data_IF_104368551147
#
_entry.id   IF_104368551147
#
_cell.length_a   1.000
_cell.length_b   1.000
_cell.length_c   1.000
_cell.angle_alpha   90.00
_cell.angle_beta   90.00
_cell.angle_gamma   90.00
#
_symmetry.space_group_name_H-M   'P 1'
#
loop_
_entity.id
_entity.type
_entity.pdbx_description
1 polymer ?
#
# COMPACT_ATOMS: atom_id res chain seq x y z
N UNK A 1 9.31 10.91 33.98
CA UNK A 1 8.40 10.99 32.56
C UNK A 1 9.18 10.76 31.62
N UNK A 2 8.66 9.55 31.15
CA UNK A 2 9.27 8.15 30.43
C UNK A 2 8.12 8.52 29.01
N UNK A 3 8.43 9.61 27.81
CA UNK A 3 7.63 9.48 26.80
C UNK A 3 8.52 8.43 26.06
N UNK A 4 7.22 6.97 25.86
CA UNK A 4 7.26 6.39 25.24
C UNK A 4 6.83 6.53 23.81
N UNK A 5 8.09 6.76 22.96
CA UNK A 5 8.16 6.30 21.83
C UNK A 5 7.33 5.44 21.26
N UNK A 6 6.46 6.36 20.38
CA UNK A 6 4.91 6.05 19.79
C UNK A 6 5.97 5.03 18.41
N UNK A 7 6.24 3.62 18.69
CA UNK A 7 6.76 2.48 17.63
C UNK A 7 5.59 3.21 16.15
N UNK A 8 5.86 3.51 15.24
CA UNK A 8 4.44 3.47 14.46
C UNK A 8 3.74 2.21 14.45
N UNK A 9 2.84 2.79 14.76
CA UNK A 9 1.75 1.80 15.49
C UNK A 9 1.65 0.75 14.51
N UNK A 10 1.31 -0.64 14.69
CA UNK A 10 1.63 -1.41 13.75
C UNK A 10 -0.21 -1.92 12.90
N UNK A 11 -0.20 -1.13 11.79
CA UNK A 11 -1.40 -1.53 11.20
C UNK A 11 -1.48 -2.16 11.38
N UNK A 12 -2.95 -3.04 11.53
CA UNK A 12 -4.22 -3.95 11.81
C UNK A 12 -3.78 -4.72 10.05
N UNK A 13 -4.00 -5.71 9.62
CA UNK A 13 -3.62 -6.61 8.29
C UNK A 13 -4.88 -6.71 7.81
N UNK A 14 -6.49 -5.92 8.25
CA UNK A 14 -7.08 -6.02 7.38
C UNK A 14 -8.12 -4.73 8.02
N UNK A 15 -9.31 -3.91 7.04
CA UNK A 15 -9.25 -2.78 7.63
C UNK A 15 -10.15 -2.53 6.47
N UNK A 16 -10.45 -1.12 6.45
CA UNK A 16 -11.10 0.39 5.46
C UNK A 16 -10.31 1.04 5.01
N UNK A 17 -10.41 1.41 3.59
CA UNK A 17 -9.80 2.44 3.08
C UNK A 17 -9.95 3.88 3.57
N UNK A 18 -11.39 3.71 3.47
CA UNK A 18 -11.41 4.63 4.22
C UNK A 18 -11.62 5.45 6.25
N UNK A 19 -10.94 4.46 6.62
CA UNK A 19 -10.08 4.37 8.25
C UNK A 19 -8.44 5.03 7.87
N UNK A 20 -8.09 3.97 7.04
CA UNK A 20 -6.50 3.96 6.61
C UNK A 20 -6.38 3.94 5.29
N UNK A 21 -5.54 5.00 4.51
CA UNK A 21 -5.35 5.16 3.14
C UNK A 21 -4.98 4.28 2.37
N UNK A 22 -4.68 4.18 1.55
CA UNK A 22 -4.01 2.77 0.95
C UNK A 22 -2.71 3.99 1.31
N UNK A 23 -2.08 4.46 0.44
CA UNK A 23 -1.21 5.64 0.81
C UNK A 23 -0.16 5.62 2.01
N UNK A 24 -1.23 5.63 3.28
CA UNK A 24 -0.98 5.29 4.63
C UNK A 24 -0.20 3.86 4.62
N UNK A 25 -0.79 2.96 4.19
CA UNK A 25 -1.11 1.70 4.44
C UNK A 25 0.79 1.49 3.42
N UNK A 26 0.94 1.66 2.72
CA UNK A 26 2.08 1.18 1.63
C UNK A 26 3.29 2.50 2.12
N UNK A 27 2.86 3.12 2.76
CA UNK A 27 4.18 3.78 3.83
C UNK A 27 4.34 2.63 5.14
N UNK A 28 3.58 2.64 5.73
CA UNK A 28 3.91 1.72 7.26
C UNK A 28 4.26 0.26 6.69
N UNK A 29 3.97 -0.14 5.28
CA UNK A 29 4.54 -1.48 4.96
C UNK A 29 6.13 -1.67 4.46
N UNK A 30 6.48 -0.91 3.98
CA UNK A 30 8.03 0.35 3.69
C UNK A 30 8.34 0.31 5.00
N UNK A 31 8.35 0.74 5.96
CA UNK A 31 8.46 1.23 6.77
C UNK A 31 8.89 0.11 7.59
N UNK A 32 8.15 -0.94 8.15
CA UNK A 32 7.97 -2.35 8.10
C UNK A 32 9.12 -2.97 8.04
N UNK A 33 9.44 -2.62 6.67
CA UNK A 33 9.86 -4.03 5.65
C UNK A 33 9.06 -5.08 5.53
N UNK A 34 7.88 -5.09 5.58
CA UNK A 34 6.73 -5.72 5.25
C UNK A 34 6.91 -6.63 3.87
N UNK A 35 6.80 -8.28 4.04
CA UNK A 35 7.14 -9.07 3.17
C UNK A 35 5.79 -9.92 3.03
N UNK A 36 4.84 -9.86 1.85
CA UNK A 36 3.97 -10.31 1.37
C UNK A 36 2.91 -10.01 0.67
N UNK A 37 1.63 -10.03 0.56
CA UNK A 37 0.53 -9.65 -0.81
C UNK A 37 -0.58 -8.77 -0.04
N UNK A 38 -0.63 -7.12 0.20
CA UNK A 38 -1.57 -6.51 -0.30
C UNK A 38 -2.36 -6.55 -0.80
N UNK A 39 -3.98 -7.28 -0.64
CA UNK A 39 -5.03 -7.04 -1.43
C UNK A 39 -5.82 -5.71 -1.34
N UNK A 40 -6.02 -5.59 -2.18
CA UNK A 40 -7.32 -4.04 -1.82
C UNK A 40 -8.62 -4.18 -3.19
N UNK A 41 -9.60 -4.03 -2.44
CA UNK A 41 -10.95 -4.37 -3.17
C UNK A 41 -11.64 -3.23 -2.86
N UNK A 42 -12.07 -2.54 -4.13
CA UNK A 42 -13.68 -1.38 -3.59
C UNK A 42 -14.55 -1.91 -4.90
N UNK A 43 -15.68 -2.08 -4.93
CA UNK A 43 -16.94 -2.72 -5.66
C UNK A 43 -16.26 -3.98 -6.44
N UNK A 44 -15.97 -3.63 -7.39
CA UNK A 44 -15.92 -5.44 -8.38
C UNK A 44 -14.37 -4.91 -8.78
N UNK A 45 -13.68 -4.28 -8.52
CA UNK A 45 -12.05 -3.87 -8.58
C UNK A 45 -11.66 -4.74 -7.59
N UNK A 46 -10.67 -5.33 -8.29
CA UNK A 46 -9.84 -5.96 -6.96
C UNK A 46 -8.08 -5.98 -7.68
N UNK A 47 -7.07 -5.28 -6.83
CA UNK A 47 -5.47 -5.29 -6.80
C UNK A 47 -4.79 -5.80 -5.79
N UNK A 48 -3.95 -6.89 -6.03
CA UNK A 48 -2.78 -7.59 -5.23
C UNK A 48 -1.65 -6.73 -5.31
N UNK A 49 -0.91 -6.02 -4.78
CA UNK A 49 0.42 -5.60 -4.43
C UNK A 49 1.31 -6.65 -3.25
N UNK A 50 2.57 -6.68 -4.57
CA UNK A 50 3.11 -7.46 -3.83
C UNK A 50 4.89 -7.15 -3.12
N UNK A 51 4.50 -7.13 -2.05
CA UNK A 51 5.93 -6.63 -1.40
C UNK A 51 7.38 -7.75 -0.74
N UNK A 52 8.27 -7.42 -0.87
CA UNK A 52 9.83 -7.75 -0.49
C UNK A 52 10.43 -7.16 0.49
N UNK A 53 10.48 -7.36 1.67
CA UNK A 53 11.48 -6.29 2.76
C UNK A 53 10.87 -4.84 2.40
N UNK A 54 9.62 -4.65 2.44
CA UNK A 54 9.44 -3.38 2.23
C UNK A 54 9.08 -2.77 0.60
N UNK A 55 10.09 -3.40 0.03
CA UNK A 55 9.81 -2.94 -1.80
C UNK A 55 8.48 -3.61 -2.48
N UNK A 56 7.40 -2.79 -3.30
CA UNK A 56 6.77 -3.37 -4.34
C UNK A 56 7.74 -3.30 -5.20
N UNK A 57 7.78 -4.70 -5.73
CA UNK A 57 8.07 -5.43 -6.55
C UNK A 57 7.20 -5.80 -7.77
N UNK A 58 6.22 -6.30 -7.48
CA UNK A 58 5.29 -6.41 -8.38
C UNK A 58 3.28 -5.92 -8.03
N UNK A 59 2.84 -5.75 -9.35
CA UNK A 59 1.48 -5.58 -8.63
C UNK A 59 0.50 -5.54 -10.03
N UNK A 60 -0.82 -5.86 -9.54
CA UNK A 60 -1.63 -6.73 -10.95
C UNK A 60 -3.13 -6.96 -10.50
N UNK A 61 -4.33 -6.20 -10.95
CA UNK A 61 -5.35 -6.25 -10.90
C UNK A 61 -6.07 -5.79 -12.15
N UNK A 62 -7.47 -5.97 -12.46
CA UNK A 62 -8.63 -5.11 -13.69
C UNK A 62 -7.65 -5.02 -14.66
N UNK A 63 -7.20 -6.11 -15.58
CA UNK A 63 -6.63 -6.16 -16.50
C UNK A 63 -4.83 -5.23 -16.92
N UNK A 64 -4.67 -4.62 -15.36
CA UNK A 64 -3.41 -3.80 -15.40
C UNK A 64 -2.29 -4.44 -14.55
N UNK A 65 -1.19 -3.91 -14.81
CA UNK A 65 0.21 -4.88 -14.16
C UNK A 65 1.12 -3.48 -13.48
N UNK A 66 2.33 -4.08 -12.77
CA UNK A 66 3.42 -2.90 -12.66
C UNK A 66 2.52 -2.03 -11.77
N UNK A 67 3.77 -0.59 -12.30
CA UNK A 67 3.28 0.37 -11.27
C UNK A 67 1.48 0.95 -11.79
N UNK A 68 0.84 1.16 -12.92
CA UNK A 68 0.00 1.53 -13.08
C UNK A 68 -1.08 0.38 -12.21
N UNK A 69 -0.99 -0.86 -11.96
CA UNK A 69 -1.85 -1.71 -10.90
C UNK A 69 -1.84 -0.67 -9.47
N UNK A 70 -0.82 -0.10 -9.33
CA UNK A 70 -0.79 0.23 -7.94
C UNK A 70 -1.52 1.49 -7.93
N UNK A 71 -1.30 2.73 -8.67
CA UNK A 71 -1.71 3.89 -9.04
C UNK A 71 -3.47 4.16 -9.01
N UNK A 72 -3.49 3.09 -9.72
CA UNK A 72 -5.34 3.30 -9.77
C UNK A 72 -5.86 2.52 -8.13
N UNK A 73 -5.60 1.71 -7.44
CA UNK A 73 -6.63 1.52 -6.26
C UNK A 73 -5.83 2.68 -5.37
N UNK A 74 -4.40 3.62 -5.35
CA UNK A 74 -4.33 4.57 -4.71
C UNK A 74 -5.05 5.61 -4.68
N UNK A 75 -6.14 6.09 -6.06
CA UNK A 75 -6.86 6.89 -6.04
C UNK A 75 -8.46 7.02 -5.04
N UNK A 76 -8.37 5.59 -4.89
CA UNK A 76 -9.56 4.78 -3.76
C UNK A 76 -9.71 5.78 -2.39
N UNK A 77 -10.78 6.38 -1.94
CA UNK A 77 -11.28 6.94 -0.40
C UNK A 77 -11.96 5.64 -0.03
N UNK A 78 -12.60 4.87 -0.16
CA UNK A 78 -13.52 3.88 -0.18
C UNK A 78 -12.71 2.19 -0.45
N UNK A 79 -13.35 1.30 0.07
CA UNK A 79 -12.84 -0.26 0.05
C UNK A 79 -12.26 -1.51 1.22
N UNK A 80 -12.05 -1.99 0.87
CA UNK A 80 -11.40 -3.10 2.15
C UNK A 80 -9.61 -3.41 1.70
N UNK A 81 -9.52 -3.74 2.67
CA UNK A 81 -8.09 -3.82 2.37
C UNK A 81 -7.48 -5.67 3.23
N UNK A 82 -6.58 -6.27 2.86
CA UNK A 82 -6.04 -7.46 3.21
C UNK A 82 -4.64 -7.47 3.37
N UNK A 83 -3.77 -8.02 3.95
CA UNK A 83 -2.35 -8.11 4.14
C UNK A 83 -2.09 -9.47 4.42
N UNK A 84 -1.70 -10.33 3.18
CA UNK A 84 -1.08 -11.50 3.93
C UNK A 84 0.42 -12.08 3.76
N UNK A 85 0.93 -11.83 4.88
CA UNK A 85 2.30 -12.52 4.96
C UNK A 85 2.93 -13.65 4.67
N UNK A 86 1.94 -14.48 4.72
CA UNK A 86 2.34 -15.85 4.40
C UNK A 86 2.25 -16.39 3.03
N UNK A 87 1.41 -15.59 2.37
CA UNK A 87 1.28 -15.15 0.88
C UNK A 87 2.55 -15.65 -0.21
N UNK A 88 2.30 -17.17 -1.38
CA UNK A 88 3.58 -17.32 -2.12
C UNK A 88 3.72 -15.78 -2.79
N UNK A 89 4.83 -15.41 -2.88
CA UNK A 89 5.54 -14.33 -3.62
C UNK A 89 5.79 -14.89 -4.87
N UNK A 90 5.27 -13.84 -5.86
CA UNK A 90 5.04 -13.95 -7.58
C UNK A 90 6.81 -14.01 -7.56
N UNK A 91 7.24 -14.57 -8.69
CA UNK A 91 8.56 -14.83 -9.23
C UNK A 91 9.08 -13.84 -10.08
N UNK A 92 7.69 -13.07 -10.61
CA UNK A 92 7.90 -11.81 -11.48
C UNK A 92 8.04 -10.65 -11.05
N UNK A 93 8.71 -9.42 -11.27
CA UNK A 93 8.87 -8.49 -10.95
C UNK A 93 8.75 -7.17 -12.35
N UNK A 94 7.53 -6.50 -11.70
CA UNK A 94 6.54 -5.45 -12.62
C UNK A 94 6.84 -3.96 -12.22
N UNK A 95 7.41 -4.00 -11.65
CA UNK A 95 7.94 -2.63 -10.84
C UNK A 95 9.09 -2.60 -10.71
N UNK A 96 9.90 -1.87 -11.40
CA UNK A 96 10.95 -1.06 -11.15
C UNK A 96 11.58 0.15 -10.86
N UNK A 97 10.43 0.94 -10.38
CA UNK A 97 10.59 2.39 -9.46
C UNK A 97 10.99 1.72 -7.91
N UNK A 98 11.82 2.86 -7.21
CA UNK A 98 11.92 2.70 -5.90
C UNK A 98 10.49 2.65 -5.40
N UNK A 99 10.09 1.87 -4.49
CA UNK A 99 8.71 1.85 -3.86
C UNK A 99 8.41 3.68 -3.04
N UNK A 100 9.75 4.32 -2.68
CA UNK A 100 9.54 5.51 -2.41
C UNK A 100 9.42 6.32 -3.29
N UNK A 101 9.84 6.41 -4.33
CA UNK A 101 9.25 7.63 -5.70
C UNK A 101 8.05 7.06 -6.30
N UNK A 102 7.72 6.07 -6.26
CA UNK A 102 6.55 5.89 -6.12
C UNK A 102 5.01 6.40 -5.22
N UNK A 103 5.74 6.59 -4.10
CA UNK A 103 4.87 7.29 -2.84
C UNK A 103 4.94 8.50 -3.13
N UNK A 104 6.29 9.10 -3.61
CA UNK A 104 6.27 10.35 -3.47
C UNK A 104 5.33 11.12 -5.07
N UNK A 105 5.36 10.44 -5.87
CA UNK A 105 4.75 10.44 -7.44
C UNK A 105 2.98 10.47 -6.53
N UNK A 106 2.57 9.38 -6.51
CA UNK A 106 1.38 9.45 -5.44
C UNK A 106 0.87 10.76 -4.81
N UNK A 107 1.82 10.96 -4.16
CA UNK A 107 1.74 12.51 -3.13
C UNK A 107 1.59 13.70 -4.05
N UNK A 108 2.14 13.96 -4.95
CA UNK A 108 2.20 14.84 -5.79
C UNK A 108 0.63 14.87 -6.29
N UNK A 109 0.13 13.57 -7.03
CA UNK A 109 -0.67 13.52 -7.49
C UNK A 109 -1.98 13.98 -6.69
N UNK A 110 -1.92 13.60 -5.52
CA UNK A 110 -2.92 14.58 -4.32
C UNK A 110 -3.80 13.34 -3.93
N UNK A 111 -3.19 12.07 -4.26
CA UNK A 111 -3.80 10.32 -3.81
C UNK A 111 -4.80 10.56 -2.08
N UNK A 112 -5.65 10.34 -1.96
CA UNK A 112 -5.96 9.73 -0.87
C UNK A 112 -5.17 9.76 0.46
N UNK A 113 -5.23 10.43 1.38
CA UNK A 113 -3.91 10.62 2.35
C UNK A 113 -2.77 11.24 1.97
N UNK A 114 -2.55 12.04 0.71
CA UNK A 114 -1.39 12.73 0.66
C UNK A 114 -1.03 13.98 1.59
N UNK A 115 -2.69 14.55 2.01
CA UNK A 115 -2.65 15.86 3.04
C UNK A 115 -2.34 15.42 4.59
N UNK A 116 -1.21 15.37 5.05
CA UNK A 116 -1.39 14.74 6.37
C UNK A 116 -1.62 16.42 7.56
N UNK A 117 -1.91 17.36 7.01
CA UNK A 117 -2.54 18.37 7.87
C UNK A 117 -3.74 18.02 8.63
N UNK A 118 -3.54 18.32 9.80
CA UNK A 118 -4.41 17.96 11.29
C UNK A 118 -5.81 18.44 10.75
N UNK A 119 -6.61 18.07 10.55
CA UNK A 119 -8.46 18.96 11.08
C UNK A 119 -8.54 19.58 12.20
#
# INVERSE_FOLDING_TARGET
>A
MSTIEQAPGLLDNRGSLNQTPLLTLLQSKQAQRATGTLQVRNGGEAYSLFFLFGHLFHAYGNGSQGEDAVFTPLSWRQGDYSFDPKSKLPTEETITAPTADILAEAKRRGVPGADNGPA
#
